data_IF_369054954460
#
_entry.id   IF_369054954460
#
_cell.length_a   1.000
_cell.length_b   1.000
_cell.length_c   1.000
_cell.angle_alpha   90.00
_cell.angle_beta   90.00
_cell.angle_gamma   90.00
#
_symmetry.space_group_name_H-M   'P 1'
#
loop_
_entity.id
_entity.type
_entity.pdbx_description
1 polymer ?
#
# COMPACT_ATOMS: atom_id res chain seq x y z
N UNK A 1 2.97 2.67 9.69
CA UNK A 1 1.56 1.92 10.16
C UNK A 1 1.19 0.88 8.51
N UNK A 2 0.25 0.44 8.95
CA UNK A 2 -0.47 -0.62 7.43
C UNK A 2 -1.33 0.39 6.34
N UNK A 3 -1.17 0.32 4.88
CA UNK A 3 -2.35 1.00 4.21
C UNK A 3 -2.40 -0.16 2.83
N UNK A 4 -3.34 0.08 1.81
CA UNK A 4 -3.57 -0.16 0.76
C UNK A 4 -3.38 1.40 -0.50
N UNK A 5 -2.59 0.80 -1.75
CA UNK A 5 -2.89 1.49 -2.71
C UNK A 5 -3.55 1.13 -3.59
N UNK A 6 -4.66 0.88 -3.96
CA UNK A 6 -5.75 0.98 -4.66
C UNK A 6 -5.46 1.50 -6.02
N UNK A 7 -6.18 1.03 -7.06
CA UNK A 7 -5.89 1.19 -8.42
C UNK A 7 -6.97 1.40 -9.32
N UNK A 8 -7.46 2.02 -9.90
CA UNK A 8 -8.80 1.94 -10.97
C UNK A 8 -7.74 1.31 -12.25
N UNK A 9 -7.85 0.48 -12.30
CA UNK A 9 -7.10 -0.82 -13.23
C UNK A 9 -7.75 -0.37 -14.68
N UNK A 10 -8.75 0.08 -15.08
CA UNK A 10 -9.39 0.49 -16.11
C UNK A 10 -8.43 1.74 -16.66
N UNK A 11 -8.77 2.64 -15.80
CA UNK A 11 -7.66 3.81 -16.51
C UNK A 11 -6.23 3.41 -15.97
N UNK A 12 -5.40 3.28 -15.60
CA UNK A 12 -4.24 2.76 -15.43
C UNK A 12 -3.71 1.61 -17.06
N UNK A 13 -4.58 0.90 -17.40
CA UNK A 13 -4.49 0.21 -18.98
C UNK A 13 -4.18 1.08 -19.61
N UNK A 14 -5.24 1.94 -20.08
CA UNK A 14 -5.31 2.80 -21.16
C UNK A 14 -4.06 3.89 -20.99
N UNK A 15 -3.77 4.16 -19.53
CA UNK A 15 -2.42 5.16 -19.91
C UNK A 15 -1.41 4.68 -19.83
N UNK A 16 -1.29 3.06 -19.56
CA UNK A 16 -0.31 2.18 -20.05
C UNK A 16 -0.15 2.04 -21.41
N UNK A 17 -1.02 1.49 -21.82
CA UNK A 17 -0.87 1.42 -23.77
C UNK A 17 -0.69 2.64 -24.69
N UNK A 18 -1.01 3.80 -23.93
CA UNK A 18 -0.80 5.62 -24.51
C UNK A 18 0.81 6.18 -23.72
N UNK A 19 1.19 5.28 -23.19
CA UNK A 19 2.02 5.98 -22.42
C UNK A 19 2.08 7.48 -21.73
N UNK A 20 1.55 7.43 -20.80
CA UNK A 20 0.90 8.67 -19.87
C UNK A 20 1.23 8.10 -18.43
N UNK A 21 1.07 9.14 -17.90
CA UNK A 21 1.18 9.20 -16.49
C UNK A 21 0.30 7.95 -15.51
N UNK A 22 0.34 7.36 -14.76
CA UNK A 22 -0.96 6.94 -13.93
C UNK A 22 -1.57 7.59 -13.04
N UNK A 23 -1.53 9.33 -13.08
CA UNK A 23 -1.89 9.78 -11.71
C UNK A 23 -3.57 9.47 -11.53
N UNK A 24 -4.78 9.78 -12.45
CA UNK A 24 -5.45 9.39 -12.34
C UNK A 24 -6.30 7.66 -12.27
N UNK A 25 -5.01 6.99 -11.90
CA UNK A 25 -5.48 5.88 -12.07
C UNK A 25 -5.24 5.52 -10.50
N UNK A 26 -4.38 6.15 -9.25
CA UNK A 26 -3.63 6.22 -8.30
C UNK A 26 -4.24 6.81 -7.39
N UNK A 27 -4.44 8.26 -8.28
CA UNK A 27 -4.68 9.73 -7.05
C UNK A 27 -6.06 10.26 -7.22
N UNK A 28 -7.23 9.30 -6.48
CA UNK A 28 -8.04 9.24 -6.71
C UNK A 28 -8.97 9.36 -4.90
N UNK A 29 -9.85 9.69 -4.91
CA UNK A 29 -10.73 9.74 -3.33
C UNK A 29 -10.51 8.52 -2.49
N UNK A 30 -9.94 8.27 -1.42
CA UNK A 30 -9.70 6.96 -0.72
C UNK A 30 -9.03 5.99 -1.22
N UNK A 31 -8.41 6.58 -2.46
CA UNK A 31 -7.14 5.61 -2.76
C UNK A 31 -6.26 5.07 -2.28
N UNK A 32 -5.86 5.81 -1.26
CA UNK A 32 -4.92 5.03 -0.11
C UNK A 32 -5.26 5.18 1.85
N UNK A 33 -6.59 4.15 2.04
CA UNK A 33 -6.66 3.93 3.03
C UNK A 33 -5.16 3.37 4.26
N UNK A 34 -5.16 3.73 5.33
CA UNK A 34 -4.09 3.51 5.53
C UNK A 34 -4.80 3.15 7.70
N UNK A 35 -4.17 2.83 8.44
CA UNK A 35 -4.14 2.40 9.37
C UNK A 35 -3.42 3.28 10.56
N UNK A 36 -4.09 3.10 11.89
CA UNK A 36 -3.52 4.27 12.90
C UNK A 36 -1.82 4.17 12.56
N UNK A 37 -0.82 5.13 12.59
CA UNK A 37 0.22 5.37 12.49
C UNK A 37 1.17 5.08 13.38
N UNK A 38 1.78 4.32 14.43
CA UNK A 38 2.56 4.30 15.32
C UNK A 38 3.97 4.89 15.25
N UNK A 39 4.57 5.67 16.13
CA UNK A 39 6.13 5.69 16.61
C UNK A 39 6.89 4.79 16.38
N UNK A 40 8.32 5.36 15.95
CA UNK A 40 9.32 3.95 15.73
C UNK A 40 9.91 3.87 17.32
N UNK A 41 8.91 4.19 17.96
CA UNK A 41 9.50 4.39 19.44
C UNK A 41 8.89 2.79 20.20
N UNK A 42 7.46 2.88 19.56
CA UNK A 42 6.49 1.42 19.78
C UNK A 42 6.47 -0.09 18.95
N UNK A 43 6.78 0.71 17.62
CA UNK A 43 6.83 -1.02 17.01
C UNK A 43 8.55 -1.16 16.41
N UNK A 44 9.82 -0.14 16.81
CA UNK A 44 10.90 -0.23 16.13
C UNK A 44 10.48 0.22 14.16
N UNK A 45 12.13 -0.46 14.07
CA UNK A 45 11.66 -0.26 11.99
C UNK A 45 11.69 -2.19 11.86
N UNK A 46 10.71 -2.50 11.73
CA UNK A 46 10.66 -3.84 11.23
C UNK A 46 11.13 -3.70 10.53
N UNK A 47 12.49 -4.88 10.17
CA UNK A 47 13.26 -5.76 8.77
C UNK A 47 13.02 -6.88 8.01
N UNK A 48 11.89 -7.55 9.17
CA UNK A 48 11.15 -8.69 8.80
C UNK A 48 10.01 -9.18 9.88
N UNK A 49 9.10 -9.34 8.98
CA UNK A 49 7.54 -9.35 9.45
C UNK A 49 6.87 -9.94 7.95
N UNK A 50 5.89 -10.36 8.44
CA UNK A 50 4.65 -11.00 7.73
C UNK A 50 4.10 -9.94 7.04
N UNK A 51 3.77 -9.51 5.60
CA UNK A 51 2.57 -8.12 5.00
C UNK A 51 1.45 -10.06 4.53
N UNK A 52 0.50 -8.97 4.90
CA UNK A 52 -0.45 -9.93 4.41
C UNK A 52 -2.08 -8.99 3.63
N UNK A 53 -2.93 -9.80 2.92
CA UNK A 53 -3.95 -9.22 2.14
C UNK A 53 -5.06 -10.46 2.42
N UNK A 54 -6.04 -10.21 3.00
CA UNK A 54 -7.20 -11.00 2.73
C UNK A 54 -8.63 -10.32 1.94
N UNK A 55 -8.97 -10.93 1.10
CA UNK A 55 -10.54 -10.44 0.27
C UNK A 55 -11.63 -11.42 0.95
N UNK A 56 -12.34 -11.17 1.73
CA UNK A 56 -13.73 -11.69 2.22
C UNK A 56 -13.19 -13.46 2.94
N UNK A 57 -12.39 -13.16 3.89
CA UNK A 57 -11.70 -14.01 4.55
C UNK A 57 -10.63 -14.98 3.50
N UNK A 58 -10.55 -14.80 1.98
CA UNK A 58 -9.60 -15.55 1.63
C UNK A 58 -8.18 -14.72 1.55
N UNK A 59 -7.21 -15.31 1.57
CA UNK A 59 -5.63 -14.82 1.41
C UNK A 59 -5.40 -14.29 -0.39
N UNK A 60 -5.29 -13.08 -0.21
CA UNK A 60 -4.87 -12.91 -1.68
C UNK A 60 -3.18 -12.28 -1.64
N UNK A 61 -2.81 -11.63 -1.04
CA UNK A 61 -1.41 -11.52 -0.88
C UNK A 61 -0.62 -12.17 0.18
N UNK A 62 0.63 -12.36 -0.28
CA UNK A 62 1.66 -12.12 1.40
C UNK A 62 2.90 -12.30 0.83
N UNK A 63 3.41 -11.80 1.96
CA UNK A 63 5.17 -11.44 1.60
C UNK A 63 5.83 -11.62 3.31
N UNK A 64 7.24 -10.82 2.95
CA UNK A 64 7.67 -10.49 4.34
C UNK A 64 8.28 -9.23 3.95
N UNK A 65 9.03 -8.12 4.50
CA UNK A 65 9.17 -7.43 4.29
C UNK A 65 10.87 -7.48 4.09
N UNK A 66 11.14 -8.30 4.48
CA UNK A 66 12.85 -8.33 4.14
C UNK A 66 13.01 -8.92 2.41
N UNK A 67 11.40 -9.40 1.56
CA UNK A 67 11.96 -9.37 0.37
C UNK A 67 11.81 -8.18 -0.51
N UNK A 68 11.21 -6.54 0.29
CA UNK A 68 11.68 -5.80 -0.40
C UNK A 68 13.01 -5.80 -1.44
N UNK A 69 13.09 -5.21 -2.90
CA UNK A 69 14.35 -5.06 -3.43
C UNK A 69 15.28 -3.82 -2.87
N UNK A 70 14.43 -2.60 -2.28
CA UNK A 70 15.28 -1.56 -2.04
C UNK A 70 14.72 -1.44 -0.21
N UNK A 71 15.66 -1.24 0.87
CA UNK A 71 15.34 -0.98 1.76
C UNK A 71 14.18 0.57 2.18
N UNK A 72 14.08 0.45 3.19
CA UNK A 72 13.23 1.91 3.29
C UNK A 72 13.95 3.06 3.07
N UNK A 73 15.25 2.80 4.24
CA UNK A 73 16.05 4.15 4.09
C UNK A 73 16.51 4.52 3.25
N UNK A 74 16.49 3.49 1.78
CA UNK A 74 17.37 3.87 0.04
C UNK A 74 16.24 4.17 -0.30
N UNK A 75 15.00 3.59 0.15
CA UNK A 75 13.67 4.14 -0.73
C UNK A 75 13.46 5.81 -0.45
N UNK A 76 13.54 6.67 1.31
CA UNK A 76 13.54 7.65 1.66
C UNK A 76 14.54 8.47 0.71
N UNK A 77 15.60 7.77 0.77
CA UNK A 77 17.08 8.39 0.52
C UNK A 77 16.92 9.10 -1.11
N UNK A 78 16.50 8.51 -1.88
CA UNK A 78 15.90 8.44 -3.39
C UNK A 78 15.23 9.43 -3.82
N UNK A 79 14.32 9.22 -2.69
CA UNK A 79 12.69 10.45 -3.11
C UNK A 79 13.03 11.71 -2.70
N UNK A 80 13.82 11.61 -1.20
CA UNK A 80 14.04 13.19 -0.59
C UNK A 80 15.38 13.82 -1.65
N UNK A 81 16.02 13.44 -2.96
CA UNK A 81 16.61 13.88 -3.73
C UNK A 81 15.75 14.48 -4.58
N UNK A 82 14.33 13.81 -5.57
CA UNK A 82 13.12 14.33 -5.89
C UNK A 82 12.47 15.56 -5.29
N UNK A 83 12.19 15.49 -4.47
CA UNK A 83 11.07 16.08 -3.32
C UNK A 83 11.21 16.34 -2.37
N UNK A 84 10.92 17.50 -1.87
CA UNK A 84 11.10 17.92 -0.22
C UNK A 84 10.29 17.13 0.57
N UNK A 85 10.90 16.38 1.33
CA UNK A 85 9.52 15.57 2.36
C UNK A 85 9.36 16.29 4.06
N UNK A 86 8.44 16.34 4.00
CA UNK A 86 8.06 17.15 5.34
C UNK A 86 6.87 15.68 6.48
N UNK A 87 6.89 16.29 7.76
CA UNK A 87 6.21 15.74 8.63
C UNK A 87 4.78 15.87 8.28
N UNK A 88 4.00 14.49 8.21
CA UNK A 88 2.92 14.17 7.45
C UNK A 88 2.90 13.49 6.18
N UNK A 89 4.16 13.18 5.78
CA UNK A 89 4.37 12.54 4.41
C UNK A 89 4.31 10.90 4.70
N UNK A 90 3.36 10.06 4.16
CA UNK A 90 3.31 9.18 3.75
C UNK A 90 4.04 8.31 2.34
N UNK A 91 4.50 7.51 2.93
CA UNK A 91 5.61 6.86 1.91
C UNK A 91 5.01 5.17 1.22
N UNK A 92 4.25 5.20 0.75
CA UNK A 92 3.35 3.33 -0.01
C UNK A 92 5.09 2.84 -0.23
N UNK A 93 5.32 1.93 -0.04
CA UNK A 93 6.28 1.71 -0.26
C UNK A 93 6.84 0.22 -1.22
N UNK A 94 5.61 -0.59 -1.35
CA UNK A 94 5.26 -1.45 -2.20
C UNK A 94 4.33 -2.55 -1.67
N UNK A 95 3.90 -3.31 -2.66
CA UNK A 95 2.90 -4.46 -2.16
C UNK A 95 3.60 -6.24 -2.64
N UNK A 96 3.12 -7.26 -2.04
CA UNK A 96 3.65 -8.06 -2.27
C UNK A 96 2.73 -8.45 -3.37
N UNK A 97 2.92 -10.00 -4.25
CA UNK A 97 2.32 -10.88 -5.62
C UNK A 97 1.17 -10.67 -4.64
N UNK A 98 0.05 -11.29 -5.96
CA UNK A 98 -1.08 -11.35 -5.65
C UNK A 98 -2.53 -10.26 -5.87
N UNK A 99 -1.79 -9.22 -6.41
CA UNK A 99 -2.98 -7.96 -6.90
C UNK A 99 -4.07 -8.40 -7.64
N UNK A 100 -5.23 -7.64 -7.38
CA UNK A 100 -6.31 -8.58 -8.16
C UNK A 100 -7.36 -7.56 -7.79
N UNK A 101 -8.73 -7.89 -8.93
CA UNK A 101 -9.81 -6.50 -9.27
C UNK A 101 -10.43 -6.63 -7.80
N UNK A 102 -10.70 -5.44 -6.96
CA UNK A 102 -12.15 -5.42 -5.94
C UNK A 102 -13.23 -5.00 -6.40
N UNK A 103 -14.50 -5.67 -5.73
CA UNK A 103 -15.75 -5.60 -6.48
C UNK A 103 -16.19 -4.91 -5.03
N UNK A 104 -17.56 -3.70 -5.17
CA UNK A 104 -18.19 -2.97 -4.14
C UNK A 104 -19.03 -4.27 -3.54
N UNK A 105 -18.28 -3.96 -1.96
CA UNK A 105 -19.35 -4.91 -0.95
C UNK A 105 -18.08 -5.69 -0.53
N UNK A 106 -17.06 -6.14 -1.15
CA UNK A 106 -15.51 -6.55 -0.69
C UNK A 106 -15.08 -6.18 0.75
N UNK A 107 -15.17 -7.18 1.60
CA UNK A 107 -14.51 -6.82 2.54
C UNK A 107 -12.66 -7.29 2.51
N UNK A 108 -12.25 -6.21 3.04
CA UNK A 108 -10.71 -6.39 2.78
C UNK A 108 -9.54 -6.41 4.54
N UNK A 109 -9.17 -7.19 4.78
CA UNK A 109 -8.67 -7.09 5.73
C UNK A 109 -6.53 -7.29 5.42
N UNK A 110 -5.72 -6.33 5.61
CA UNK A 110 -5.02 -6.44 6.06
C UNK A 110 -3.77 -6.32 6.81
N UNK A 111 -2.83 -6.53 6.82
CA UNK A 111 -1.29 -6.67 8.02
C UNK A 111 -0.12 -6.22 8.19
N UNK A 112 0.53 -6.17 8.81
CA UNK A 112 1.73 -6.29 8.98
C UNK A 112 2.45 -6.78 10.69
N UNK A 113 2.96 -7.79 10.85
CA UNK A 113 2.78 -8.53 12.19
C UNK A 113 3.61 -7.90 12.91
N UNK A 114 3.11 -7.25 14.10
CA UNK A 114 4.05 -7.06 15.27
C UNK A 114 3.85 -4.91 15.01
N UNK A 115 3.39 -4.74 13.91
CA UNK A 115 2.99 -3.15 13.15
C UNK A 115 1.26 -2.85 13.45
N UNK A 116 0.55 -3.28 12.85
CA UNK A 116 -1.13 -2.63 12.93
C UNK A 116 -1.45 -4.34 12.06
N UNK A 117 -2.84 -3.72 12.09
CA UNK A 117 -3.50 -3.99 10.71
C UNK A 117 -5.04 -3.31 10.72
N UNK A 118 -5.55 -3.71 9.12
CA UNK A 118 -6.75 -2.89 9.07
C UNK A 118 -7.70 -3.52 8.28
N UNK A 119 -9.40 -3.34 8.50
CA UNK A 119 -10.50 -3.67 7.90
C UNK A 119 -10.87 -2.40 7.23
N UNK A 120 -11.61 -2.58 5.95
CA UNK A 120 -12.37 -1.59 5.03
C UNK A 120 -13.06 -2.93 4.27
N UNK A 121 -14.41 -2.21 4.27
CA UNK A 121 -15.66 -2.38 2.87
C UNK A 121 -15.23 -1.90 1.92
N UNK A 122 -14.97 -1.81 0.43
CA UNK A 122 -15.03 -1.54 -0.66
C UNK A 122 -17.02 -0.73 -1.27
N UNK A 123 -16.72 0.68 -0.99
CA UNK A 123 -18.13 0.73 -0.95
C UNK A 123 -18.47 0.89 -2.49
N UNK A 124 -19.72 0.72 -2.74
CA UNK A 124 -20.36 1.12 -4.27
C UNK A 124 -20.08 2.43 -4.49
N UNK A 125 -19.89 2.89 -5.71
CA UNK A 125 -19.83 4.15 -6.28
C UNK A 125 -20.96 5.18 -6.44
#
# INVERSE_FOLDING_TARGET
GVGLDLTRRDLQAVAKDAGRPWDMAKGFDASAPCSALHPVSDVGHPAQARIWLEVNGALRQEGNLDEMIWPIADVIASLSRLVTLAPGDLIYSGTPSGVGALQPGDQVRGGVDGVDTFELTIAPR
#
